data_IF_282344256945
#
_entry.id   IF_282344256945
#
_cell.length_a   1.000
_cell.length_b   1.000
_cell.length_c   1.000
_cell.angle_alpha   90.00
_cell.angle_beta   90.00
_cell.angle_gamma   90.00
#
_symmetry.space_group_name_H-M   'P 1'
#
loop_
_entity.id
_entity.type
_entity.pdbx_description
1 polymer ?
#
# COMPACT_ATOMS: atom_id res chain seq x y z
N UNK A 1 21.92 -7.51 5.01
CA UNK A 1 20.87 -7.57 4.63
C UNK A 1 20.46 -6.97 6.36
N UNK A 2 20.24 -5.46 6.60
CA UNK A 2 20.41 -4.50 7.97
C UNK A 2 18.68 -5.19 8.12
N UNK A 3 18.71 -6.15 8.50
CA UNK A 3 17.38 -5.97 9.69
C UNK A 3 18.22 -6.92 11.37
N UNK A 4 19.17 -5.67 11.94
CA UNK A 4 19.65 -5.70 12.74
C UNK A 4 18.38 -5.50 13.94
N UNK A 5 17.76 -6.82 13.96
CA UNK A 5 16.79 -6.51 15.33
C UNK A 5 16.71 -6.19 16.67
N UNK A 6 17.78 -5.65 17.13
CA UNK A 6 18.22 -5.42 18.39
C UNK A 6 18.76 -3.87 18.74
N UNK A 7 18.41 -2.70 17.61
CA UNK A 7 18.76 -1.14 17.99
C UNK A 7 17.91 -0.31 17.86
N UNK A 8 16.39 -0.85 17.58
CA UNK A 8 15.43 0.16 16.70
C UNK A 8 14.36 -0.05 17.07
N UNK A 9 13.51 0.31 17.79
CA UNK A 9 12.00 0.35 18.19
C UNK A 9 11.06 0.34 16.46
N UNK A 10 9.72 -0.15 16.84
CA UNK A 10 8.69 0.17 15.33
C UNK A 10 8.54 1.36 15.00
N UNK A 11 8.33 1.83 16.67
CA UNK A 11 8.27 3.72 16.73
C UNK A 11 9.55 4.33 15.48
N UNK A 12 11.11 3.99 15.47
CA UNK A 12 11.98 4.67 15.48
C UNK A 12 12.15 4.20 13.53
N UNK A 13 11.84 3.03 13.50
CA UNK A 13 11.41 2.54 11.94
C UNK A 13 10.39 2.78 11.06
N UNK A 14 9.54 3.24 11.84
CA UNK A 14 8.05 4.35 11.23
C UNK A 14 8.66 5.55 10.88
N UNK A 15 9.36 6.06 12.10
CA UNK A 15 9.43 7.43 11.57
C UNK A 15 10.93 7.66 10.58
N UNK A 16 11.99 7.04 10.66
CA UNK A 16 12.59 6.86 9.64
C UNK A 16 11.92 6.97 8.45
N UNK A 17 10.99 6.06 8.21
CA UNK A 17 10.62 5.53 6.75
C UNK A 17 9.38 6.56 6.57
N UNK A 18 9.04 7.63 6.99
CA UNK A 18 8.00 8.62 7.27
C UNK A 18 8.53 9.60 6.56
N UNK A 19 10.14 9.92 7.10
CA UNK A 19 11.16 11.03 6.49
C UNK A 19 11.67 10.64 5.41
N UNK A 20 11.18 9.48 4.36
CA UNK A 20 11.30 9.65 3.04
C UNK A 20 10.43 10.93 2.35
N UNK A 21 10.57 11.74 1.74
CA UNK A 21 9.91 12.96 1.09
C UNK A 21 9.32 12.18 -0.37
N UNK A 22 9.87 11.16 -0.62
CA UNK A 22 9.69 10.91 -2.23
C UNK A 22 8.84 9.24 -2.17
N UNK A 23 8.23 9.27 -0.89
CA UNK A 23 7.34 8.37 -0.45
C UNK A 23 6.11 9.04 -0.34
N UNK A 24 4.94 8.19 -0.96
CA UNK A 24 3.80 8.94 -0.47
C UNK A 24 2.95 8.68 0.65
N UNK A 25 3.16 7.37 1.42
CA UNK A 25 2.95 6.80 2.32
C UNK A 25 3.58 7.64 3.97
N UNK A 26 5.14 8.54 3.10
CA UNK A 26 5.63 8.95 4.64
C UNK A 26 5.06 9.66 5.54
N UNK A 27 3.74 10.53 5.36
CA UNK A 27 2.72 10.57 6.62
C UNK A 27 2.12 9.83 6.87
N UNK A 28 2.01 8.65 6.24
CA UNK A 28 0.91 7.31 7.52
C UNK A 28 2.05 6.96 8.53
N UNK A 29 3.69 6.51 7.98
CA UNK A 29 4.30 6.34 8.54
C UNK A 29 4.81 7.19 9.64
N UNK A 30 4.76 8.71 9.03
CA UNK A 30 5.02 9.71 10.61
C UNK A 30 3.90 9.84 11.79
N UNK A 31 2.39 9.05 11.09
CA UNK A 31 1.16 9.39 11.99
C UNK A 31 1.23 8.19 13.10
N UNK A 32 1.54 6.83 12.49
CA UNK A 32 2.06 5.82 13.11
C UNK A 32 2.88 5.79 14.49
N UNK A 33 4.60 5.92 13.76
CA UNK A 33 5.25 6.62 14.65
C UNK A 33 4.88 7.68 15.80
N UNK A 34 4.19 8.61 15.58
CA UNK A 34 3.20 9.31 16.74
C UNK A 34 2.48 8.70 17.49
N UNK A 35 1.44 7.73 17.10
CA UNK A 35 0.52 7.14 17.81
C UNK A 35 0.97 5.59 18.20
N UNK A 36 2.02 5.55 18.36
CA UNK A 36 2.76 4.81 18.67
C UNK A 36 3.20 5.27 20.37
N UNK A 37 4.14 6.37 19.76
CA UNK A 37 4.68 6.55 21.06
C UNK A 37 4.06 7.44 21.89
N UNK A 38 2.56 7.63 21.72
CA UNK A 38 1.70 8.81 22.41
C UNK A 38 0.90 7.44 23.40
N UNK A 39 0.51 6.52 22.78
CA UNK A 39 -0.49 5.97 22.81
C UNK A 39 -0.10 4.43 23.59
N UNK A 40 0.78 4.15 24.67
CA UNK A 40 1.14 2.69 25.16
C UNK A 40 -0.33 1.95 25.61
N UNK A 41 -1.38 2.35 25.68
CA UNK A 41 -2.60 1.83 25.92
C UNK A 41 -3.18 1.05 24.95
N UNK A 42 -2.89 1.52 23.36
CA UNK A 42 -3.80 0.77 22.59
C UNK A 42 -2.86 -0.40 21.62
N UNK A 43 -3.54 -1.18 20.75
CA UNK A 43 -2.53 -2.05 20.17
C UNK A 43 -2.49 -1.81 19.09
N UNK A 44 -1.42 -2.02 18.26
CA UNK A 44 -0.83 -1.85 16.92
C UNK A 44 -1.85 -2.12 16.17
N UNK A 45 -2.84 -2.90 16.33
CA UNK A 45 -4.35 -2.98 14.92
C UNK A 45 -4.88 -2.21 15.37
N UNK A 46 -5.17 -1.44 16.56
CA UNK A 46 -6.01 -0.58 16.68
C UNK A 46 -5.65 0.81 15.95
N UNK A 47 -4.31 0.62 16.29
CA UNK A 47 -3.63 2.50 16.11
C UNK A 47 -3.50 2.28 13.70
N UNK A 48 -3.16 1.05 13.88
CA UNK A 48 -3.16 0.70 12.12
C UNK A 48 -4.60 1.28 11.49
N UNK A 49 -5.75 0.96 12.24
CA UNK A 49 -7.10 0.91 11.77
C UNK A 49 -7.29 1.90 11.64
N UNK A 50 -7.15 3.19 12.73
CA UNK A 50 -7.53 4.53 13.05
C UNK A 50 -6.69 5.15 11.86
N UNK A 51 -4.99 4.63 11.21
CA UNK A 51 -4.85 5.33 10.04
C UNK A 51 -4.40 4.67 8.61
N UNK A 52 -5.46 3.21 8.34
CA UNK A 52 -5.57 3.25 7.05
C UNK A 52 -6.91 3.86 6.53
N UNK A 53 -7.98 4.49 7.12
CA UNK A 53 -8.12 5.57 6.16
C UNK A 53 -7.71 6.84 5.28
N UNK A 54 -6.38 6.68 6.15
CA UNK A 54 -5.53 7.82 5.28
C UNK A 54 -4.49 7.23 4.35
N UNK A 55 -4.23 5.57 4.12
CA UNK A 55 -3.81 5.01 3.18
C UNK A 55 -4.98 4.85 1.89
N UNK A 56 -6.30 5.05 1.82
CA UNK A 56 -7.17 5.15 1.29
C UNK A 56 -7.21 6.62 0.59
N UNK A 57 -7.68 7.29 1.35
CA UNK A 57 -7.46 8.69 1.23
C UNK A 57 -6.38 9.35 0.60
N UNK A 58 -5.05 8.98 1.16
CA UNK A 58 -4.00 10.37 0.62
C UNK A 58 -3.15 9.13 -0.30
N UNK A 59 -3.61 8.04 -0.86
CA UNK A 59 -2.82 7.31 -1.89
C UNK A 59 -4.03 6.99 -2.67
N UNK A 60 -3.51 6.11 -4.04
CA UNK A 60 -4.13 5.85 -5.24
C UNK A 60 -4.42 4.18 -4.76
N UNK A 61 -4.21 3.56 -3.58
CA UNK A 61 -4.60 2.20 -3.37
C UNK A 61 -5.90 1.72 -3.21
N UNK A 62 -5.60 0.56 -3.99
CA UNK A 62 -6.93 -0.24 -3.55
C UNK A 62 -7.05 -0.83 -2.04
N UNK A 63 -8.75 -0.99 -1.75
CA UNK A 63 -8.75 -1.49 -0.72
C UNK A 63 -7.55 -3.27 -0.23
N UNK A 64 -8.29 -3.79 -1.48
CA UNK A 64 -6.47 -5.14 -1.80
C UNK A 64 -5.60 -5.16 -1.03
N UNK A 65 -4.88 -3.59 -1.68
CA UNK A 65 -3.65 -3.29 -1.57
C UNK A 65 -3.11 -3.01 0.06
N UNK A 66 -4.35 -2.03 0.53
CA UNK A 66 -4.49 -1.79 2.06
C UNK A 66 -3.97 -2.84 2.99
N UNK A 67 -5.14 -3.95 2.50
CA UNK A 67 -5.15 -5.31 3.41
C UNK A 67 -4.08 -5.92 3.11
N UNK A 68 -3.22 -5.78 2.36
CA UNK A 68 -1.48 -6.94 2.11
C UNK A 68 -1.01 -5.72 3.45
N UNK A 69 -0.67 -4.72 3.12
CA UNK A 69 0.22 -3.55 4.51
C UNK A 69 -0.28 -3.91 5.47
N UNK A 70 -1.53 -3.95 5.71
CA UNK A 70 -2.16 -4.28 7.07
C UNK A 70 -1.52 -5.53 7.89
N UNK A 71 -1.43 -6.76 7.02
CA UNK A 71 -1.10 -7.90 7.09
C UNK A 71 0.45 -7.46 7.47
N UNK A 72 0.82 -6.78 6.55
CA UNK A 72 2.76 -7.11 6.76
C UNK A 72 2.79 -6.15 8.16
N UNK A 73 2.34 -4.84 8.47
CA UNK A 73 2.46 -4.50 9.01
C UNK A 73 2.52 -5.38 10.38
N UNK A 74 1.13 -5.96 10.41
CA UNK A 74 0.83 -6.75 12.01
C UNK A 74 1.68 -7.98 12.05
N UNK A 75 2.28 -8.39 11.06
CA UNK A 75 3.27 -9.34 10.79
C UNK A 75 4.86 -9.17 11.63
N UNK A 76 4.75 -8.00 11.47
CA UNK A 76 6.20 -7.20 12.35
C UNK A 76 5.50 -7.15 14.48
N UNK A 77 6.68 -8.23 14.87
CA UNK A 77 6.68 -8.05 15.80
C UNK A 77 5.62 -9.41 16.56
N UNK A 78 5.15 -10.30 15.33
CA UNK A 78 4.10 -11.58 15.76
C UNK A 78 5.16 -12.46 15.46
N UNK A 79 5.37 -13.22 16.64
CA UNK A 79 6.47 -14.76 16.23
C UNK A 79 7.97 -14.62 16.04
N UNK A 80 8.81 -15.78 15.24
CA UNK A 80 9.64 -16.07 15.82
C UNK A 80 10.42 -15.14 14.56
N UNK A 81 11.49 -15.22 14.16
CA UNK A 81 12.31 -14.16 13.11
C UNK A 81 11.88 -15.25 11.69
N UNK A 82 11.88 -16.22 12.03
CA UNK A 82 11.78 -17.07 10.48
C UNK A 82 10.57 -16.84 10.10
N UNK A 83 9.68 -17.25 11.31
CA UNK A 83 7.94 -16.91 10.73
C UNK A 83 7.54 -15.94 10.26
N UNK A 84 8.78 -14.58 10.73
CA UNK A 84 8.11 -12.87 10.31
C UNK A 84 8.90 -12.92 8.73
N UNK A 85 9.86 -13.71 8.17
CA UNK A 85 10.62 -13.60 6.78
C UNK A 85 9.94 -14.09 6.47
N UNK A 86 9.33 -15.10 6.02
CA UNK A 86 8.67 -15.79 5.53
C UNK A 86 7.16 -15.50 5.31
N UNK A 87 6.45 -14.28 5.77
CA UNK A 87 5.31 -13.86 6.01
C UNK A 87 5.67 -12.52 5.62
N UNK A 88 6.84 -11.99 5.76
CA UNK A 88 7.56 -10.64 4.81
C UNK A 88 7.47 -11.25 3.30
N UNK A 89 8.05 -12.18 2.92
CA UNK A 89 8.33 -12.83 1.67
C UNK A 89 6.84 -12.83 0.66
N UNK A 90 5.98 -13.49 1.73
CA UNK A 90 4.86 -13.95 1.03
C UNK A 90 4.26 -12.16 0.33
N UNK A 91 4.18 -11.37 1.74
CA UNK A 91 2.87 -10.01 1.07
C UNK A 91 4.27 -9.21 0.32
N UNK A 92 5.16 -9.52 0.07
CA UNK A 92 6.19 -8.98 -0.84
C UNK A 92 5.70 -9.57 -2.32
N UNK A 93 5.55 -10.81 -2.37
CA UNK A 93 5.02 -11.55 -3.88
C UNK A 93 3.22 -11.33 -3.97
N UNK A 94 2.90 -11.03 -3.21
CA UNK A 94 0.75 -10.70 -3.43
C UNK A 94 1.37 -9.40 -3.96
N UNK A 95 2.14 -8.56 -2.85
CA UNK A 95 2.01 -6.76 -3.44
C UNK A 95 2.55 -6.86 -4.86
N UNK A 96 3.79 -7.42 -5.58
CA UNK A 96 3.88 -7.99 -6.84
C UNK A 96 2.95 -8.48 -8.15
N UNK A 97 1.87 -9.56 -7.48
CA UNK A 97 0.91 -9.52 -8.18
C UNK A 97 -0.10 -8.84 -8.15
N UNK A 98 -0.67 -7.94 -7.51
CA UNK A 98 -1.29 -7.12 -7.06
C UNK A 98 -1.00 -5.61 -8.02
N UNK A 99 0.11 -5.50 -8.60
CA UNK A 99 0.94 -4.43 -9.68
C UNK A 99 0.85 -5.36 -10.57
N UNK A 100 0.80 -6.43 -10.92
CA UNK A 100 0.83 -6.57 -11.92
C UNK A 100 -0.58 -6.82 -12.19
N UNK A 101 -1.65 -7.22 -11.65
CA UNK A 101 -2.98 -7.33 -12.05
C UNK A 101 -3.37 -5.55 -12.28
N UNK A 102 -3.33 -4.29 -11.66
CA UNK A 102 -2.97 -2.98 -11.67
C UNK A 102 -2.56 -2.74 -12.83
N UNK A 103 -1.51 -2.90 -13.11
CA UNK A 103 -1.34 -2.80 -14.70
C UNK A 103 -1.59 -3.47 -15.87
N UNK A 104 -2.03 -4.47 -16.24
CA UNK A 104 -3.11 -4.94 -16.91
C UNK A 104 -4.52 -4.77 -16.96
N UNK A 105 -4.94 -4.13 -15.68
CA UNK A 105 -6.48 -3.88 -15.71
C UNK A 105 -6.10 -2.20 -16.40
N UNK A 106 -5.60 -1.26 -16.13
CA UNK A 106 -4.81 -0.31 -17.10
C UNK A 106 -4.68 -0.17 -18.43
N UNK A 107 -3.84 -1.68 -18.54
CA UNK A 107 -4.18 -1.37 -20.39
C UNK A 107 -5.20 -1.98 -21.07
N UNK A 108 -5.97 -3.12 -20.03
CA UNK A 108 -7.06 -3.09 -21.13
C UNK A 108 -7.74 -2.21 -21.02
N UNK A 109 -8.00 -1.05 -19.97
CA UNK A 109 -8.84 -0.41 -19.85
C UNK A 109 -8.54 0.48 -21.19
N UNK A 110 -6.87 1.00 -20.89
CA UNK A 110 -6.77 2.39 -22.57
C UNK A 110 -6.65 1.66 -23.45
N UNK A 111 -6.89 0.26 -23.79
CA UNK A 111 -7.44 -1.00 -25.18
C UNK A 111 -8.63 -0.23 -25.03
N UNK A 112 -9.79 -0.69 -24.11
CA UNK A 112 -11.04 -0.17 -24.22
C UNK A 112 -11.67 0.86 -24.60
N UNK A 113 -10.94 2.24 -24.16
CA UNK A 113 -11.03 3.58 -24.61
C UNK A 113 -10.89 3.58 -25.80
N UNK A 114 -9.60 3.08 -26.55
CA UNK A 114 -9.13 3.27 -28.15
C UNK A 114 -10.11 2.79 -28.75
N UNK A 115 -10.79 1.57 -28.73
CA UNK A 115 -11.63 1.19 -29.17
C UNK A 115 -13.38 2.25 -29.26
N UNK A 116 -13.36 2.36 -28.08
CA UNK A 116 -14.66 3.21 -27.65
C UNK A 116 -14.50 4.59 -28.89
N UNK A 117 -13.20 5.18 -28.63
CA UNK A 117 -13.02 6.04 -29.81
C UNK A 117 -13.13 6.39 -30.87
N UNK A 118 -12.87 4.97 -31.77
CA UNK A 118 -12.79 4.66 -33.04
C UNK A 118 -14.18 3.85 -33.28
N UNK A 119 -15.03 3.80 -32.69
CA UNK A 119 -16.35 3.46 -32.72
C UNK A 119 -17.25 5.17 -32.63
N UNK A 120 -17.01 5.45 -31.74
CA UNK A 120 -17.34 6.83 -31.81
C UNK A 120 -17.47 7.71 -32.99
N UNK A 121 -16.19 7.74 -33.59
CA UNK A 121 -15.74 8.60 -34.54
C UNK A 121 -16.31 8.06 -35.95
N UNK A 122 -16.23 6.54 -36.06
CA UNK A 122 -16.99 5.95 -37.16
C UNK A 122 -18.48 6.40 -37.09
N UNK A 123 -19.30 6.68 -35.78
CA UNK A 123 -20.88 6.46 -36.09
C UNK A 123 -20.73 8.51 -36.37
N UNK A 124 -20.13 9.13 -35.48
CA UNK A 124 -20.22 10.59 -36.25
C UNK A 124 -19.77 10.58 -37.95
N UNK A 125 -19.08 10.15 -38.48
CA UNK A 125 -18.80 10.13 -39.87
C UNK A 125 -19.89 9.73 -40.46
N UNK A 126 -20.62 8.45 -40.04
CA UNK A 126 -21.86 8.10 -40.73
C UNK A 126 -23.24 9.52 -40.72
N UNK A 127 -23.31 10.29 -39.55
CA UNK A 127 -24.43 11.34 -39.34
C UNK A 127 -23.92 12.89 -39.79
N UNK A 128 -22.76 12.75 -40.68
CA UNK A 128 -22.27 14.00 -41.11
C UNK A 128 -22.23 13.86 -42.66
N UNK A 129 -22.98 12.31 -43.23
CA UNK A 129 -23.54 12.24 -44.73
C UNK A 129 -24.83 12.35 -44.64
#
# INVERSE_FOLDING_TARGET
>A
MDLSFGLYTLEEIFYRIGENKEFSLGPFFKHMSIDLKEDNSKTLETILSKNADFMIKESYFQDKEVDELKKLILTLGKGDVYSQERMIDLSIENLKKLTTESKEDVEKKGIVYRKLSTIIGLVIGILLI
#
